data_IF_278912322068
#
_entry.id   IF_278912322068
#
_cell.length_a   1.000
_cell.length_b   1.000
_cell.length_c   1.000
_cell.angle_alpha   90.00
_cell.angle_beta   90.00
_cell.angle_gamma   90.00
#
_symmetry.space_group_name_H-M   'P 1'
#
loop_
_entity.id
_entity.type
_entity.pdbx_description
1 polymer ?
#
# COMPACT_ATOMS: atom_id res chain seq x y z
N UNK A 1 -68.55 16.16 21.86
CA UNK A 1 -67.65 16.85 23.28
C UNK A 1 -66.42 15.74 23.66
N UNK A 2 -65.42 16.12 22.83
CA UNK A 2 -63.59 15.86 23.57
C UNK A 2 -63.02 16.35 22.22
N UNK A 3 -61.89 17.32 22.64
CA UNK A 3 -61.06 17.65 21.19
C UNK A 3 -60.38 16.41 21.53
N UNK A 4 -59.39 16.58 20.60
CA UNK A 4 -57.96 15.80 20.20
C UNK A 4 -57.52 16.71 19.71
N UNK A 5 -56.69 17.29 20.12
CA UNK A 5 -54.71 18.23 20.06
C UNK A 5 -54.51 17.39 19.34
N UNK A 6 -53.85 17.16 18.12
CA UNK A 6 -52.57 16.31 17.47
C UNK A 6 -51.14 17.51 17.62
N UNK A 7 -50.62 16.74 18.29
CA UNK A 7 -48.80 17.82 18.21
C UNK A 7 -48.56 17.34 17.01
N UNK A 8 -48.18 18.37 16.32
CA UNK A 8 -47.44 18.52 15.15
C UNK A 8 -45.53 19.31 15.88
N UNK A 9 -44.39 17.36 15.92
CA UNK A 9 -43.85 17.72 15.75
C UNK A 9 -42.69 18.42 15.22
N UNK A 10 -42.81 19.37 14.60
CA UNK A 10 -42.02 20.05 13.62
C UNK A 10 -40.54 20.77 14.30
N UNK A 11 -40.11 19.42 14.30
CA UNK A 11 -38.33 19.64 14.57
C UNK A 11 -37.50 20.27 13.08
N UNK A 12 -37.85 21.82 13.53
CA UNK A 12 -36.38 22.81 12.55
C UNK A 12 -35.55 22.46 12.88
N UNK A 13 -35.17 22.32 11.57
CA UNK A 13 -33.41 21.67 11.48
C UNK A 13 -32.81 23.36 10.95
N UNK A 14 -32.21 23.55 12.31
CA UNK A 14 -31.65 24.94 11.71
C UNK A 14 -30.01 24.73 11.18
N UNK A 15 -29.96 24.76 9.39
CA UNK A 15 -29.63 24.78 8.54
C UNK A 15 -28.16 25.64 8.65
N UNK A 16 -26.99 25.23 9.52
CA UNK A 16 -25.95 26.67 9.45
C UNK A 16 -25.79 26.94 8.37
N UNK A 17 -25.77 28.21 7.63
CA UNK A 17 -25.73 28.88 6.30
C UNK A 17 -23.82 28.84 6.02
N UNK A 18 -24.00 28.14 4.41
CA UNK A 18 -22.73 28.01 4.12
C UNK A 18 -21.32 29.23 4.14
N UNK A 19 -20.60 29.44 4.26
CA UNK A 19 -19.76 30.76 4.86
C UNK A 19 -19.55 31.37 3.36
N UNK A 20 -19.30 32.55 3.26
CA UNK A 20 -19.20 33.45 1.87
C UNK A 20 -17.91 32.65 1.16
N UNK A 21 -18.15 32.62 -0.16
CA UNK A 21 -17.08 31.97 -1.06
C UNK A 21 -17.14 30.86 -1.44
N UNK A 22 -17.69 30.06 -0.05
CA UNK A 22 -18.36 28.15 -0.42
C UNK A 22 -19.34 28.07 -1.28
N UNK A 23 -19.32 26.93 -1.51
CA UNK A 23 -20.60 25.91 -2.58
C UNK A 23 -20.86 24.78 -2.05
N UNK A 24 -21.73 24.59 -1.32
CA UNK A 24 -21.77 22.78 -1.33
C UNK A 24 -21.95 21.79 -2.80
N UNK A 25 -22.25 21.11 -3.03
CA UNK A 25 -22.12 20.17 -3.83
C UNK A 25 -22.59 18.83 -3.58
N UNK A 26 -23.13 17.68 -4.19
CA UNK A 26 -22.72 16.40 -3.19
C UNK A 26 -22.42 15.76 -4.85
N UNK A 27 -21.70 14.84 -4.57
CA UNK A 27 -20.72 13.80 -5.42
C UNK A 27 -21.95 13.01 -5.70
N UNK A 28 -21.24 12.65 -6.97
CA UNK A 28 -22.06 12.21 -7.80
C UNK A 28 -22.25 10.11 -7.39
N UNK A 29 -20.26 10.15 -7.42
CA UNK A 29 -20.44 9.12 -6.93
C UNK A 29 -20.44 8.27 -5.92
N UNK A 30 -20.55 9.33 -4.75
CA UNK A 30 -20.69 9.31 -3.45
C UNK A 30 -21.92 9.47 -2.59
N UNK A 31 -22.43 10.16 -3.59
CA UNK A 31 -23.76 10.79 -2.74
C UNK A 31 -24.01 11.54 -1.47
N UNK A 32 -22.59 11.96 -1.34
CA UNK A 32 -22.03 12.38 -0.26
C UNK A 32 -21.89 13.82 -0.33
N UNK A 33 -22.41 14.95 0.53
CA UNK A 33 -21.81 16.26 0.28
C UNK A 33 -20.40 16.89 0.40
N UNK A 34 -19.91 17.62 -0.83
CA UNK A 34 -18.71 18.48 -0.16
C UNK A 34 -18.86 19.88 -0.41
N UNK A 35 -18.26 20.81 -0.07
CA UNK A 35 -17.50 22.12 -0.15
C UNK A 35 -16.59 22.18 -0.77
N UNK A 36 -16.67 23.43 -1.49
CA UNK A 36 -16.20 24.49 -2.99
C UNK A 36 -15.73 25.59 -2.51
N UNK A 37 -14.51 26.21 -2.21
CA UNK A 37 -14.34 27.32 -2.19
C UNK A 37 -13.80 28.00 -3.70
N UNK A 38 -14.72 28.52 -4.14
CA UNK A 38 -14.62 29.05 -5.93
C UNK A 38 -13.33 29.87 -5.98
N UNK A 39 -12.60 31.05 -5.52
CA UNK A 39 -11.53 31.78 -5.51
C UNK A 39 -10.50 30.72 -5.96
N UNK A 40 -10.01 29.81 -4.29
CA UNK A 40 -9.24 29.41 -4.46
C UNK A 40 -8.81 28.07 -4.90
N UNK A 41 -10.17 26.85 -5.33
CA UNK A 41 -10.21 26.01 -5.80
C UNK A 41 -10.12 24.87 -5.03
N UNK A 42 -10.55 24.93 -3.76
CA UNK A 42 -10.01 24.45 -2.56
C UNK A 42 -11.40 23.26 -2.51
N UNK A 43 -11.39 22.30 -2.28
CA UNK A 43 -12.71 21.30 -2.01
C UNK A 43 -12.50 20.55 -0.71
N UNK A 44 -13.69 20.57 -0.19
CA UNK A 44 -12.85 19.32 1.54
C UNK A 44 -14.63 18.63 1.25
N UNK A 45 -14.84 17.58 2.17
CA UNK A 45 -15.99 17.29 2.88
C UNK A 45 -16.05 17.13 3.87
N UNK A 46 -16.04 17.78 4.77
CA UNK A 46 -16.21 18.57 5.91
C UNK A 46 -17.37 19.86 5.43
N UNK A 47 -18.18 20.33 6.97
CA UNK A 47 -18.11 21.94 6.49
C UNK A 47 -17.45 23.02 6.95
N UNK A 48 -16.95 23.93 6.40
CA UNK A 48 -15.96 25.00 6.76
C UNK A 48 -16.04 25.31 8.05
N UNK A 49 -15.06 24.66 8.63
CA UNK A 49 -14.70 25.62 10.02
C UNK A 49 -14.55 27.24 9.93
N UNK A 50 -14.67 27.83 10.59
CA UNK A 50 -14.63 29.69 10.76
C UNK A 50 -13.18 30.11 10.39
N UNK A 51 -12.04 28.92 10.69
CA UNK A 51 -10.65 29.84 10.59
C UNK A 51 -10.37 29.53 8.81
N UNK A 52 -11.31 28.34 8.36
CA UNK A 52 -11.12 28.15 6.81
C UNK A 52 -12.14 28.77 5.69
N UNK A 53 -13.34 29.23 6.91
CA UNK A 53 -14.06 30.22 5.92
C UNK A 53 -13.50 31.68 5.84
N UNK A 54 -12.65 31.78 6.66
CA UNK A 54 -11.90 32.83 6.92
C UNK A 54 -10.64 33.16 5.73
N UNK A 55 -9.70 31.98 5.79
CA UNK A 55 -8.50 31.84 4.80
C UNK A 55 -8.20 30.74 4.44
N UNK A 56 -9.21 29.87 3.36
CA UNK A 56 -9.08 28.75 3.35
C UNK A 56 -7.55 28.45 2.20
N UNK A 57 -6.91 29.68 1.93
CA UNK A 57 -5.44 29.20 1.51
C UNK A 57 -4.59 29.00 2.55
N UNK A 58 -4.91 30.47 3.33
CA UNK A 58 -3.81 30.32 4.71
C UNK A 58 -3.75 28.95 5.63
N UNK A 59 -4.48 28.49 5.79
CA UNK A 59 -4.92 27.50 6.09
C UNK A 59 -3.63 25.98 6.45
N UNK A 60 -3.78 25.49 4.87
CA UNK A 60 -3.16 25.13 3.81
C UNK A 60 -1.73 25.66 4.10
N UNK A 61 -1.61 26.91 3.92
CA UNK A 61 0.12 27.40 3.97
C UNK A 61 0.68 27.24 5.05
N UNK A 62 0.16 27.54 6.40
CA UNK A 62 0.03 27.07 7.73
C UNK A 62 0.72 25.64 8.05
N UNK A 63 -0.47 24.68 7.42
CA UNK A 63 0.13 23.53 8.01
C UNK A 63 1.51 23.16 7.26
N UNK A 64 1.63 23.43 5.49
CA UNK A 64 2.85 23.16 5.16
C UNK A 64 3.73 24.24 5.76
N UNK A 65 4.00 25.28 6.43
CA UNK A 65 4.93 26.13 6.89
C UNK A 65 5.46 25.48 8.46
N UNK A 66 4.61 24.87 8.73
CA UNK A 66 4.59 24.09 10.84
C UNK A 66 5.38 23.26 10.28
N UNK A 67 4.92 22.24 9.35
CA UNK A 67 5.88 20.99 8.38
C UNK A 67 7.08 21.19 8.83
N UNK A 68 7.50 22.26 8.05
CA UNK A 68 8.87 22.98 7.45
C UNK A 68 9.77 23.34 8.65
N UNK A 69 9.08 24.48 9.50
CA UNK A 69 9.69 24.16 10.66
C UNK A 69 10.15 23.58 11.47
N UNK A 70 9.38 22.41 11.79
CA UNK A 70 10.06 21.60 12.68
C UNK A 70 10.88 20.74 12.59
N UNK A 71 11.24 20.40 11.13
CA UNK A 71 12.52 20.03 10.56
C UNK A 71 14.19 20.43 10.62
N UNK A 72 13.56 22.03 11.14
CA UNK A 72 14.74 22.46 11.55
C UNK A 72 15.40 22.46 13.09
N UNK A 73 14.67 21.86 13.82
CA UNK A 73 14.89 21.90 15.35
C UNK A 73 15.67 20.97 16.13
N UNK A 74 15.80 19.64 14.77
CA UNK A 74 16.13 18.31 15.38
C UNK A 74 17.79 17.96 15.20
N UNK A 75 18.77 19.18 15.10
CA UNK A 75 19.84 18.63 15.14
C UNK A 75 20.82 19.53 15.85
N UNK A 76 20.85 18.48 17.13
CA UNK A 76 22.51 18.96 17.93
C UNK A 76 22.17 18.16 19.05
N UNK A 77 22.85 17.13 19.37
CA UNK A 77 23.19 16.76 20.62
C UNK A 77 23.63 15.16 20.24
N UNK A 78 25.22 14.93 19.63
CA UNK A 78 25.89 13.60 20.06
C UNK A 78 26.59 14.08 21.07
N UNK A 79 26.21 12.86 22.19
CA UNK A 79 27.27 12.37 22.96
C UNK A 79 27.87 10.75 23.03
N UNK A 80 29.22 10.84 22.60
CA UNK A 80 29.88 9.64 22.62
C UNK A 80 30.90 8.92 23.82
N UNK A 81 29.76 7.53 24.08
CA UNK A 81 30.08 6.95 25.34
C UNK A 81 31.16 5.60 24.75
N UNK A 82 32.09 5.66 24.28
CA UNK A 82 33.21 4.61 24.36
C UNK A 82 33.05 3.03 25.90
N UNK A 83 32.58 2.06 25.56
CA UNK A 83 32.68 1.23 26.19
C UNK A 83 32.85 0.27 25.60
N UNK A 84 34.80 -0.26 25.26
CA UNK A 84 34.80 -1.59 25.44
C UNK A 84 34.37 -3.18 26.15
N UNK A 85 33.37 -3.87 25.23
CA UNK A 85 33.27 -5.18 25.47
C UNK A 85 33.52 -6.33 24.74
N UNK A 86 35.18 -7.22 25.04
CA UNK A 86 35.55 -8.43 24.01
C UNK A 86 33.87 -9.33 24.41
N UNK A 87 33.76 -9.50 22.79
CA UNK A 87 32.50 -10.22 22.29
C UNK A 87 33.51 -11.29 21.37
N UNK A 88 33.50 -12.63 21.79
CA UNK A 88 33.29 -13.87 20.38
C UNK A 88 33.23 -13.83 19.61
N UNK A 89 33.64 -13.94 18.36
CA UNK A 89 32.46 -13.88 17.07
C UNK A 89 31.07 -14.32 17.09
N UNK A 90 29.96 -13.93 17.00
CA UNK A 90 28.82 -14.33 17.12
C UNK A 90 29.19 -14.67 15.42
N UNK A 91 28.34 -15.93 15.36
CA UNK A 91 27.75 -16.64 14.14
C UNK A 91 26.94 -15.50 13.35
N UNK A 92 27.10 -14.97 12.27
CA UNK A 92 26.79 -13.77 12.17
C UNK A 92 24.98 -14.17 10.91
N UNK A 93 24.20 -14.71 12.12
CA UNK A 93 22.68 -15.44 11.60
C UNK A 93 22.38 -13.93 10.64
N UNK A 94 22.78 -14.67 8.92
CA UNK A 94 22.07 -13.97 7.93
C UNK A 94 20.47 -14.03 7.59
N UNK A 95 20.57 -12.73 7.29
CA UNK A 95 18.92 -12.72 6.97
C UNK A 95 17.93 -14.16 6.11
N UNK A 96 16.91 -14.08 6.37
CA UNK A 96 15.60 -14.50 5.39
C UNK A 96 15.00 -13.97 4.83
N UNK A 97 14.51 -14.14 3.64
CA UNK A 97 13.47 -13.38 2.70
C UNK A 97 12.40 -13.84 2.22
N UNK A 98 11.12 -13.33 2.82
CA UNK A 98 9.73 -12.96 2.33
C UNK A 98 9.28 -12.49 1.12
N UNK A 99 9.68 -13.01 -0.18
CA UNK A 99 8.91 -12.37 -1.31
C UNK A 99 7.04 -12.56 -1.40
N UNK A 100 6.56 -10.87 -1.26
CA UNK A 100 5.49 -11.32 -1.27
C UNK A 100 4.58 -10.11 -2.62
N UNK A 101 3.82 -11.35 -3.02
CA UNK A 101 3.49 -11.28 -4.84
C UNK A 101 2.03 -10.40 -4.44
N UNK A 102 1.72 -9.81 -4.87
CA UNK A 102 0.11 -9.59 -5.09
C UNK A 102 -0.29 -9.99 -6.33
N UNK A 103 -1.81 -11.14 -7.23
CA UNK A 103 -1.46 -11.61 -8.00
C UNK A 103 -2.78 -12.15 -8.12
N UNK A 104 -3.56 -12.05 -10.04
CA UNK A 104 -4.59 -11.86 -10.18
C UNK A 104 -3.97 -12.07 -11.66
N UNK A 105 -4.96 -13.00 -12.57
CA UNK A 105 -5.24 -12.84 -14.18
C UNK A 105 -6.31 -12.91 -14.39
N UNK A 106 -6.67 -11.89 -14.29
CA UNK A 106 -8.15 -11.44 -14.68
C UNK A 106 -8.59 -10.91 -16.58
N UNK A 107 -7.45 -10.47 -17.10
CA UNK A 107 -7.37 -9.34 -18.02
C UNK A 107 -6.36 -9.32 -19.47
N UNK A 108 -6.93 -10.04 -20.20
CA UNK A 108 -6.12 -10.80 -21.29
C UNK A 108 -5.08 -9.43 -21.62
N UNK A 109 -5.35 -8.55 -21.75
CA UNK A 109 -4.58 -7.57 -22.33
C UNK A 109 -3.32 -7.27 -21.67
N UNK A 110 -3.45 -7.69 -20.21
CA UNK A 110 -2.37 -7.41 -18.54
C UNK A 110 -1.20 -8.69 -19.10
N UNK A 111 -2.20 -9.85 -19.41
CA UNK A 111 -1.44 -11.56 -19.38
C UNK A 111 -0.77 -12.00 -18.07
N UNK A 112 -1.09 -11.59 -16.94
CA UNK A 112 -0.42 -11.40 -15.35
C UNK A 112 -0.07 -13.32 -15.47
N UNK A 113 -0.24 -13.99 -16.47
CA UNK A 113 -0.24 -15.66 -16.29
C UNK A 113 1.72 -15.32 -17.05
N UNK A 114 1.46 -14.91 -18.15
CA UNK A 114 2.60 -14.73 -19.17
C UNK A 114 3.90 -14.72 -17.43
N UNK A 115 3.10 -12.90 -17.12
CA UNK A 115 4.83 -12.49 -16.22
C UNK A 115 5.08 -13.57 -14.68
N UNK A 116 4.17 -14.15 -14.65
CA UNK A 116 3.93 -14.99 -13.30
C UNK A 116 5.28 -16.35 -13.63
N UNK A 117 4.76 -16.22 -15.33
CA UNK A 117 5.91 -17.74 -15.98
C UNK A 117 7.27 -17.10 -16.28
N UNK A 118 7.49 -16.14 -16.29
CA UNK A 118 9.19 -15.29 -16.31
C UNK A 118 9.11 -15.08 -14.61
N UNK A 119 8.30 -14.62 -14.37
CA UNK A 119 9.24 -14.07 -12.89
C UNK A 119 9.01 -14.86 -12.05
N UNK A 120 8.69 -16.39 -11.57
CA UNK A 120 9.18 -17.49 -10.83
C UNK A 120 10.56 -17.81 -10.91
N UNK A 121 10.97 -18.53 -11.98
CA UNK A 121 12.46 -19.16 -12.36
C UNK A 121 13.75 -17.76 -12.41
N UNK A 122 12.97 -16.46 -12.85
CA UNK A 122 14.38 -15.22 -12.85
C UNK A 122 14.50 -15.37 -11.35
N UNK A 123 13.26 -15.15 -10.55
CA UNK A 123 13.35 -14.27 -8.92
C UNK A 123 14.01 -15.73 -8.30
N UNK A 124 13.70 -16.78 -8.47
CA UNK A 124 14.23 -17.96 -8.25
C UNK A 124 16.15 -17.99 -7.93
N UNK A 125 16.70 -17.78 -9.65
CA UNK A 125 17.79 -17.82 -10.08
C UNK A 125 18.54 -16.57 -9.19
N UNK A 126 17.66 -15.07 -9.36
CA UNK A 126 18.25 -14.17 -8.33
C UNK A 126 18.64 -14.43 -6.55
N UNK A 127 17.35 -14.80 -5.98
CA UNK A 127 17.77 -15.13 -5.17
C UNK A 127 18.69 -16.06 -4.55
N UNK A 128 18.71 -17.31 -5.39
CA UNK A 128 20.03 -18.36 -5.15
C UNK A 128 21.30 -17.91 -5.53
N UNK A 129 21.56 -17.03 -6.19
CA UNK A 129 22.50 -16.11 -6.56
C UNK A 129 23.31 -15.86 -4.90
N UNK A 130 22.09 -15.20 -4.04
CA UNK A 130 22.54 -14.30 -2.88
C UNK A 130 22.86 -15.40 -1.74
N UNK A 131 21.90 -16.54 -1.76
CA UNK A 131 22.05 -17.61 -0.90
C UNK A 131 23.53 -18.00 -1.16
N UNK A 132 23.68 -18.71 -2.52
CA UNK A 132 25.33 -19.23 -3.09
C UNK A 132 26.36 -18.72 -2.27
N UNK A 133 26.44 -17.20 -2.42
CA UNK A 133 27.37 -16.10 -2.30
C UNK A 133 27.43 -15.81 -0.75
N UNK A 134 26.34 -16.46 0.24
CA UNK A 134 26.24 -16.63 1.91
C UNK A 134 25.62 -14.80 2.06
N UNK A 135 24.95 -14.29 1.06
CA UNK A 135 24.20 -13.04 1.52
C UNK A 135 22.65 -12.76 2.38
N UNK A 136 22.43 -14.15 1.74
CA UNK A 136 21.09 -14.29 2.75
C UNK A 136 21.17 -15.40 2.94
N UNK A 137 20.77 -15.65 4.40
CA UNK A 137 20.40 -17.60 4.78
C UNK A 137 19.73 -18.02 3.84
N UNK A 138 18.28 -17.90 3.21
CA UNK A 138 16.91 -18.27 2.82
C UNK A 138 15.94 -17.60 2.06
N UNK A 139 15.24 -18.07 1.49
CA UNK A 139 14.16 -16.94 1.12
C UNK A 139 12.91 -17.85 1.02
N UNK A 140 11.85 -17.44 0.21
CA UNK A 140 10.77 -18.08 0.02
C UNK A 140 9.76 -16.82 -0.75
N UNK A 141 8.85 -17.32 -1.63
CA UNK A 141 7.99 -16.42 -2.83
C UNK A 141 7.14 -17.04 -2.24
N UNK A 142 6.01 -16.06 -2.00
CA UNK A 142 4.92 -16.04 -1.81
C UNK A 142 4.05 -15.04 -2.32
N UNK A 143 3.45 -16.05 -3.50
CA UNK A 143 2.38 -15.47 -4.58
C UNK A 143 0.68 -15.15 -3.56
N UNK A 144 0.01 -14.25 -4.03
CA UNK A 144 -1.42 -14.84 -2.85
C UNK A 144 -2.10 -13.62 -4.08
N UNK A 145 -3.11 -14.51 -4.19
CA UNK A 145 -3.74 -14.99 -5.56
C UNK A 145 -5.14 -14.19 -5.08
N UNK A 146 -5.73 -13.13 -5.87
CA UNK A 146 -7.08 -13.12 -5.31
C UNK A 146 -8.20 -13.97 -6.36
N UNK A 147 -9.25 -14.91 -5.66
CA UNK A 147 -10.23 -15.75 -6.37
C UNK A 147 -10.79 -14.73 -7.19
N UNK A 148 -11.44 -15.05 -8.04
CA UNK A 148 -12.22 -14.98 -8.63
C UNK A 148 -13.71 -14.88 -8.17
N UNK A 149 -13.86 -13.70 -7.43
CA UNK A 149 -14.62 -12.77 -6.83
C UNK A 149 -15.97 -11.72 -6.98
N UNK A 150 -15.84 -11.78 -8.26
CA UNK A 150 -15.98 -10.83 -9.13
C UNK A 150 -15.66 -9.09 -8.48
N UNK A 151 -14.39 -8.97 -7.58
CA UNK A 151 -14.59 -7.79 -7.25
C UNK A 151 -12.91 -7.74 -7.87
N UNK A 152 -13.13 -5.85 -7.66
CA UNK A 152 -11.65 -5.46 -8.26
C UNK A 152 -10.38 -6.00 -7.27
N UNK A 153 -9.37 -5.91 -8.36
CA UNK A 153 -8.28 -6.66 -7.69
C UNK A 153 -7.58 -5.66 -6.09
N UNK A 154 -7.36 -6.28 -4.94
CA UNK A 154 -6.99 -5.37 -4.01
C UNK A 154 -5.91 -5.72 -3.62
N UNK A 155 -4.64 -5.21 -4.21
CA UNK A 155 -3.21 -4.91 -4.04
C UNK A 155 -2.67 -4.74 -2.36
N UNK A 156 -3.31 -3.90 -1.75
CA UNK A 156 -2.90 -4.09 -0.19
C UNK A 156 -3.20 -4.75 0.58
N UNK A 157 -4.32 -5.37 0.63
CA UNK A 157 -4.81 -6.57 1.05
C UNK A 157 -4.33 -7.49 0.70
N UNK A 158 -4.19 -8.01 -0.47
CA UNK A 158 -2.99 -8.93 -0.58
C UNK A 158 -1.66 -9.16 -0.27
N UNK A 159 -0.85 -7.78 -0.18
CA UNK A 159 -0.08 -7.64 0.56
C UNK A 159 0.23 -7.98 1.88
N UNK A 160 -1.22 -7.38 2.50
CA UNK A 160 -1.31 -7.58 4.13
C UNK A 160 -1.40 -8.79 4.13
N UNK A 161 -2.01 -10.17 3.56
CA UNK A 161 -2.62 -11.10 3.87
C UNK A 161 -1.15 -12.39 3.19
N UNK A 162 -0.36 -12.13 2.64
CA UNK A 162 1.17 -12.09 2.44
C UNK A 162 2.00 -12.07 3.17
N UNK A 163 2.04 -11.00 4.21
CA UNK A 163 3.04 -10.96 4.93
C UNK A 163 2.28 -11.73 6.38
N UNK A 164 1.28 -11.46 6.77
CA UNK A 164 0.69 -12.42 7.78
C UNK A 164 1.01 -13.79 7.77
N UNK A 165 0.28 -14.54 6.81
CA UNK A 165 0.91 -15.52 6.11
C UNK A 165 2.58 -16.17 6.47
N UNK A 166 3.66 -15.57 5.44
CA UNK A 166 4.58 -15.70 5.25
C UNK A 166 5.10 -15.65 6.86
N UNK A 167 4.73 -14.51 8.09
CA UNK A 167 5.37 -14.40 9.53
C UNK A 167 5.22 -15.48 10.11
N UNK A 168 3.63 -16.31 9.84
CA UNK A 168 3.06 -17.16 11.08
C UNK A 168 3.77 -18.57 10.42
N UNK A 169 4.40 -18.48 9.01
CA UNK A 169 5.05 -20.24 8.70
C UNK A 169 6.22 -19.83 8.74
N UNK A 170 6.65 -19.05 8.37
CA UNK A 170 8.18 -19.17 9.19
C UNK A 170 8.70 -18.78 10.64
N UNK A 171 7.82 -18.56 11.49
CA UNK A 171 7.38 -19.21 13.13
C UNK A 171 7.66 -20.85 13.51
N UNK A 172 6.87 -21.32 12.24
CA UNK A 172 6.60 -22.75 12.54
C UNK A 172 7.59 -23.72 11.32
N UNK A 173 7.88 -22.89 10.45
CA UNK A 173 9.10 -23.60 9.46
C UNK A 173 10.34 -23.16 9.51
N UNK A 174 11.78 -22.88 10.79
CA UNK A 174 12.91 -22.35 10.28
C UNK A 174 13.51 -22.68 8.99
N UNK A 175 14.32 -21.18 8.48
CA UNK A 175 14.49 -19.88 9.07
C UNK A 175 13.05 -18.78 8.94
N UNK A 176 12.94 -18.58 10.34
CA UNK A 176 12.75 -16.90 10.40
C UNK A 176 12.66 -16.06 9.19
N UNK A 177 11.64 -15.41 8.92
CA UNK A 177 11.76 -14.59 7.59
C UNK A 177 12.12 -13.13 8.41
N UNK A 178 13.22 -12.46 8.19
CA UNK A 178 13.56 -11.17 8.75
C UNK A 178 13.32 -10.15 7.86
N UNK A 179 13.77 -9.93 6.45
CA UNK A 179 13.18 -9.05 5.50
C UNK A 179 12.01 -9.27 4.52
N UNK A 180 10.67 -8.59 4.55
CA UNK A 180 9.59 -8.79 4.10
C UNK A 180 9.61 -8.07 2.58
N UNK A 181 9.73 -8.26 1.52
CA UNK A 181 10.31 -7.41 -0.01
C UNK A 181 8.55 -7.77 -0.36
N UNK A 182 7.83 -6.65 -0.78
CA UNK A 182 6.40 -6.42 -1.10
C UNK A 182 6.74 -6.41 -2.73
N UNK A 183 6.53 -7.21 -3.49
CA UNK A 183 6.48 -7.07 -5.51
C UNK A 183 5.55 -7.21 -6.10
N UNK A 184 5.80 -6.21 -7.21
CA UNK A 184 4.95 -6.29 -8.35
C UNK A 184 5.33 -7.53 -9.37
N UNK A 185 3.90 -8.20 -10.21
CA UNK A 185 5.09 -9.56 -10.78
C UNK A 185 5.50 -8.86 -12.13
N UNK A 186 5.33 -8.40 -12.35
CA UNK A 186 5.62 -7.71 -13.74
C UNK A 186 7.32 -6.76 -13.60
N UNK A 187 7.94 -6.73 -12.69
CA UNK A 187 9.47 -6.01 -12.53
C UNK A 187 10.17 -7.27 -12.13
N UNK A 188 11.22 -7.43 -12.59
CA UNK A 188 12.24 -8.18 -12.96
C UNK A 188 13.71 -7.46 -12.46
N UNK A 189 14.29 -7.56 -11.03
CA UNK A 189 15.17 -7.08 -10.71
C UNK A 189 16.79 -7.31 -11.62
N UNK A 190 17.71 -6.83 -12.06
CA UNK A 190 18.63 -7.37 -12.40
C UNK A 190 19.83 -7.74 -10.75
N UNK A 191 21.08 -8.44 -11.67
CA UNK A 191 22.02 -8.88 -10.04
C UNK A 191 22.68 -7.27 -9.76
N UNK A 192 22.41 -6.20 -10.23
CA UNK A 192 23.08 -4.77 -9.25
C UNK A 192 22.06 -4.64 -8.31
N UNK A 193 21.10 -5.39 -7.97
CA UNK A 193 20.12 -4.20 -7.44
C UNK A 193 20.18 -5.82 -6.53
N UNK A 194 20.91 -6.81 -5.84
CA UNK A 194 21.24 -8.32 -4.97
C UNK A 194 21.72 -7.62 -3.25
N UNK A 195 22.43 -7.09 -3.42
CA UNK A 195 22.80 -6.15 -2.08
C UNK A 195 21.29 -5.46 -1.76
N UNK A 196 20.73 -4.80 -2.08
CA UNK A 196 19.28 -4.07 -1.32
C UNK A 196 18.15 -5.12 -1.46
N UNK A 197 18.24 -6.38 -1.84
CA UNK A 197 17.11 -7.62 -1.40
C UNK A 197 17.99 -8.37 -0.13
N UNK A 198 19.50 -8.38 0.06
CA UNK A 198 20.39 -9.07 0.85
C UNK A 198 19.89 -7.89 2.16
N UNK A 199 20.07 -6.93 2.42
CA UNK A 199 20.01 -5.62 3.17
C UNK A 199 19.01 -5.67 4.16
N UNK A 200 19.29 -6.34 5.67
CA UNK A 200 17.97 -5.80 6.45
C UNK A 200 17.53 -4.03 6.80
N UNK A 201 16.75 -3.95 6.29
CA UNK A 201 15.70 -3.13 6.41
C UNK A 201 15.62 -1.97 7.62
N UNK A 202 16.66 -1.35 8.39
CA UNK A 202 16.93 -0.51 9.70
C UNK A 202 15.88 0.23 9.49
N UNK A 203 15.62 0.97 7.93
CA UNK A 203 14.04 2.01 7.44
C UNK A 203 13.50 0.66 6.18
N UNK A 204 12.74 1.23 5.94
CA UNK A 204 11.90 0.54 4.57
C UNK A 204 12.75 0.31 3.50
N UNK A 205 12.98 0.46 2.34
CA UNK A 205 13.68 0.46 1.68
C UNK A 205 13.12 0.50 0.34
N UNK A 206 13.30 1.27 -0.86
CA UNK A 206 12.05 1.36 -1.68
C UNK A 206 13.27 1.28 -2.69
N UNK A 207 12.84 0.02 -3.58
CA UNK A 207 13.95 -0.69 -4.27
C UNK A 207 13.75 -0.67 -5.55
N UNK A 208 12.48 -0.52 -6.15
CA UNK A 208 11.70 0.20 -7.42
C UNK A 208 11.92 1.60 -7.43
N UNK A 209 12.70 2.37 -6.61
CA UNK A 209 13.28 3.74 -6.80
C UNK A 209 14.16 4.20 -8.46
N UNK A 210 14.72 2.85 -8.92
CA UNK A 210 15.28 3.30 -10.02
C UNK A 210 14.76 2.49 -11.33
N UNK A 211 13.11 2.10 -11.04
CA UNK A 211 11.93 2.09 -11.87
C UNK A 211 12.06 3.16 -13.29
N UNK A 212 12.54 3.13 -14.07
CA UNK A 212 12.08 4.10 -15.34
C UNK A 212 10.71 4.94 -15.17
N UNK A 213 9.28 4.02 -15.37
CA UNK A 213 7.91 4.45 -15.37
C UNK A 213 7.96 5.51 -13.85
N UNK A 214 8.60 5.43 -13.02
CA UNK A 214 8.38 6.53 -12.09
C UNK A 214 9.66 6.77 -11.53
N UNK A 215 10.64 7.06 -12.33
CA UNK A 215 11.83 7.51 -12.05
C UNK A 215 12.00 9.12 -11.43
N UNK A 216 11.04 9.84 -12.21
CA UNK A 216 10.71 11.07 -11.83
C UNK A 216 10.05 11.69 -11.18
N UNK A 217 9.59 10.53 -10.37
CA UNK A 217 8.20 10.59 -9.03
C UNK A 217 9.18 10.22 -7.86
N UNK A 218 9.63 11.26 -7.28
CA UNK A 218 10.53 11.15 -5.90
C UNK A 218 9.44 10.80 -4.92
N UNK A 219 8.12 11.01 -4.57
CA UNK A 219 7.60 10.54 -3.60
C UNK A 219 6.61 9.30 -4.06
N UNK A 220 6.93 8.75 -5.31
CA UNK A 220 6.31 7.36 -5.21
C UNK A 220 7.09 6.12 -4.54
N UNK A 221 6.20 5.46 -3.87
CA UNK A 221 6.50 4.38 -3.07
C UNK A 221 6.01 3.02 -2.85
N UNK A 222 6.05 2.29 -4.01
CA UNK A 222 5.35 1.17 -4.58
C UNK A 222 6.34 0.15 -5.55
N UNK A 223 5.76 -0.80 -6.63
CA UNK A 223 6.58 -1.59 -7.16
C UNK A 223 7.26 -2.67 -6.50
N UNK A 224 8.37 -2.36 -6.06
CA UNK A 224 9.42 -3.12 -5.19
C UNK A 224 9.13 -2.28 -3.56
N UNK A 225 9.25 -2.79 -2.59
CA UNK A 225 9.34 -2.40 -1.03
C UNK A 225 9.97 -3.37 -0.04
N UNK A 226 10.87 -2.93 0.14
CA UNK A 226 11.43 -4.18 1.45
C UNK A 226 11.20 -3.10 2.93
N UNK A 227 10.71 -4.42 3.50
CA UNK A 227 10.16 -3.65 5.22
C UNK A 227 11.16 -4.51 6.44
N UNK A 228 11.38 -4.49 7.48
CA UNK A 228 11.12 -5.44 8.98
C UNK A 228 10.07 -5.63 9.22
N UNK A 229 9.61 -6.63 9.83
CA UNK A 229 8.54 -7.20 10.46
C UNK A 229 8.03 -5.34 11.47
N UNK A 230 8.63 -5.27 12.19
CA UNK A 230 8.50 -3.89 13.13
C UNK A 230 8.04 -2.55 12.05
N UNK A 231 8.54 -2.44 11.36
CA UNK A 231 8.26 -1.02 10.68
C UNK A 231 6.99 -1.75 10.25
N UNK A 232 6.44 -2.58 9.53
CA UNK A 232 5.50 -3.09 8.82
C UNK A 232 4.29 -2.98 9.70
N UNK A 233 4.45 -3.29 11.11
CA UNK A 233 3.48 -3.23 12.33
C UNK A 233 3.39 -2.45 12.59
N UNK A 234 4.17 -1.59 12.78
CA UNK A 234 3.99 -0.21 13.42
C UNK A 234 3.37 0.92 12.21
N UNK A 235 2.82 0.67 11.09
CA UNK A 235 2.20 1.73 9.82
C UNK A 235 0.75 0.80 9.99
N UNK A 236 0.47 -0.32 10.26
CA UNK A 236 -0.65 -1.09 10.41
C UNK A 236 -0.49 -1.42 8.69
N UNK A 237 0.59 -1.75 8.59
CA UNK A 237 0.25 -2.04 6.98
C UNK A 237 0.16 -1.70 5.86
N UNK A 238 -0.55 -2.18 4.98
CA UNK A 238 -1.48 -1.81 3.89
C UNK A 238 -2.68 -1.42 3.67
N UNK A 239 -3.24 -0.44 3.12
CA UNK A 239 -4.55 -0.06 3.62
C UNK A 239 -5.57 -1.76 2.60
N UNK A 240 -6.75 -1.80 3.62
CA UNK A 240 -7.54 -2.94 3.02
C UNK A 240 -8.86 -2.80 2.28
N UNK A 241 -8.81 -1.06 1.79
CA UNK A 241 -10.44 -0.42 2.07
C UNK A 241 -10.01 0.21 0.27
N UNK A 242 -8.85 -0.23 -0.83
CA UNK A 242 -8.44 0.49 -2.00
C UNK A 242 -8.77 -0.89 -3.21
N UNK A 243 -10.11 -0.44 -3.96
CA UNK A 243 -10.58 -1.56 -4.75
C UNK A 243 -9.89 -1.13 -6.26
N UNK A 244 -9.26 -1.64 -6.88
CA UNK A 244 -8.76 -1.30 -8.04
C UNK A 244 -7.30 -0.52 -8.11
N UNK A 245 -6.99 0.30 -9.36
CA UNK A 245 -5.63 0.44 -9.57
C UNK A 245 -5.58 2.07 -8.89
N UNK A 246 -4.32 2.33 -7.67
CA UNK A 246 -4.29 3.38 -7.38
C UNK A 246 -4.99 3.78 -5.97
N UNK A 247 -4.01 4.60 -5.22
CA UNK A 247 -4.25 4.65 -4.21
C UNK A 247 -3.31 4.48 -2.97
N UNK A 248 -3.00 2.72 -3.01
CA UNK A 248 -2.72 2.27 -1.45
C UNK A 248 -1.18 2.42 -1.40
N UNK A 249 -0.78 2.72 -2.42
CA UNK A 249 0.90 3.07 -2.51
C UNK A 249 1.35 4.24 -1.86
N UNK A 250 0.21 5.22 -2.14
CA UNK A 250 0.01 7.06 -1.85
C UNK A 250 -0.52 6.84 -0.37
N UNK A 251 -1.16 6.05 0.41
CA UNK A 251 -1.56 5.75 1.42
C UNK A 251 -0.33 5.26 2.26
N UNK A 252 0.48 4.17 2.26
CA UNK A 252 1.39 3.62 2.34
C UNK A 252 2.62 4.83 2.42
N UNK A 253 2.33 5.39 1.79
CA UNK A 253 3.38 7.15 1.72
C UNK A 253 3.49 7.91 2.54
N UNK A 254 2.22 8.17 3.32
CA UNK A 254 1.48 8.47 4.09
C UNK A 254 1.22 8.27 5.52
N UNK A 255 1.09 6.77 6.06
CA UNK A 255 1.96 5.72 6.88
C UNK A 255 2.75 6.18 7.63
N UNK A 256 4.10 6.14 6.20
CA UNK A 256 5.13 6.29 7.12
C UNK A 256 5.53 7.93 7.81
N UNK A 257 4.74 8.95 7.01
CA UNK A 257 5.20 10.60 7.21
C UNK A 257 4.39 10.65 8.46
N UNK A 258 2.97 9.74 8.46
CA UNK A 258 2.42 9.84 9.93
C UNK A 258 3.53 9.46 11.30
N UNK A 259 3.94 8.29 11.00
CA UNK A 259 4.76 7.41 12.04
C UNK A 259 6.37 8.17 11.84
N UNK A 260 6.41 9.28 11.40
CA UNK A 260 8.15 9.41 11.00
C UNK A 260 9.25 8.69 10.73
N UNK A 261 8.94 7.22 9.96
CA UNK A 261 9.79 6.43 9.24
C UNK A 261 10.16 7.42 8.27
N UNK A 262 11.08 7.41 7.97
CA UNK A 262 12.20 7.86 6.72
C UNK A 262 12.04 6.70 5.99
N UNK A 263 12.56 6.28 4.62
CA UNK A 263 12.79 5.12 3.07
C UNK A 263 14.13 5.84 3.03
N UNK A 264 14.57 4.47 2.54
CA UNK A 264 15.94 4.84 1.08
C UNK A 264 16.01 3.96 0.11
N UNK A 265 16.57 4.15 -0.63
CA UNK A 265 16.54 2.93 -1.78
C UNK A 265 17.80 3.37 -2.79
N UNK A 266 17.96 2.41 -3.49
CA UNK A 266 19.32 2.43 -4.99
C UNK A 266 19.14 3.91 -5.50
N UNK A 267 20.18 4.60 -5.82
CA UNK A 267 20.22 5.24 -6.90
C UNK A 267 20.65 5.04 -8.14
N UNK A 268 21.11 4.21 -8.68
CA UNK A 268 21.14 3.10 -9.96
C UNK A 268 20.90 1.46 -9.79
N UNK A 269 20.46 1.14 -10.57
CA UNK A 269 20.33 -0.65 -10.63
C UNK A 269 19.10 -0.55 -11.77
N UNK A 270 18.87 -1.64 -12.14
CA UNK A 270 18.05 -2.33 -12.94
C UNK A 270 17.04 -3.07 -13.03
N UNK A 271 16.04 -2.65 -13.88
CA UNK A 271 14.72 -3.72 -13.53
C UNK A 271 14.36 -3.51 -14.87
N UNK A 272 13.72 -4.56 -14.97
CA UNK A 272 13.03 -5.32 -16.45
C UNK A 272 11.82 -5.25 -16.00
N UNK A 273 10.95 -4.54 -16.81
CA UNK A 273 9.31 -3.89 -16.58
C UNK A 273 8.43 -4.88 -17.96
N UNK A 274 7.90 -5.65 -17.45
CA UNK A 274 7.62 -7.04 -18.23
C UNK A 274 5.98 -6.43 -18.91
N UNK A 275 5.19 -5.29 -18.28
CA UNK A 275 4.36 -4.49 -19.00
C UNK A 275 4.66 -3.90 -20.14
N UNK A 276 6.00 -3.42 -20.22
CA UNK A 276 6.74 -2.31 -20.94
C UNK A 276 5.82 -1.19 -21.45
N UNK A 277 5.19 -0.66 -20.75
CA UNK A 277 4.29 0.67 -20.58
C UNK A 277 5.38 1.84 -19.93
N UNK A 278 5.46 2.84 -20.54
CA UNK A 278 5.49 4.02 -19.81
C UNK A 278 4.43 4.74 -19.26
N UNK A 279 4.55 5.80 -18.29
CA UNK A 279 3.77 6.01 -17.34
C UNK A 279 2.15 6.53 -18.12
N UNK A 280 2.54 7.35 -18.64
CA UNK A 280 1.51 8.29 -20.05
C UNK A 280 0.44 6.94 -20.81
N UNK A 281 1.11 5.66 -20.98
CA UNK A 281 0.76 5.01 -21.84
C UNK A 281 -0.16 4.57 -20.67
N UNK A 282 0.54 3.89 -19.79
CA UNK A 282 -0.71 3.32 -18.56
C UNK A 282 -1.90 3.85 -18.37
N UNK A 283 -1.82 5.50 -17.49
CA UNK A 283 -2.42 6.55 -17.82
C UNK A 283 -3.62 6.32 -19.23
N UNK A 284 -3.38 6.34 -19.83
CA UNK A 284 -3.89 6.15 -21.15
C UNK A 284 -4.81 4.95 -20.95
N UNK A 285 -4.45 3.98 -21.21
CA UNK A 285 -4.86 2.28 -20.85
C UNK A 285 -6.07 2.90 -19.73
N UNK A 286 -5.75 3.16 -18.44
CA UNK A 286 -6.66 3.41 -17.37
C UNK A 286 -7.83 4.44 -17.17
N UNK A 287 -7.58 5.67 -18.16
CA UNK A 287 -8.56 6.29 -18.67
C UNK A 287 -9.72 5.93 -19.44
N UNK A 288 -9.36 4.81 -20.66
CA UNK A 288 -10.24 4.08 -21.14
C UNK A 288 -10.55 2.92 -20.45
N UNK A 289 -10.21 2.58 -19.60
CA UNK A 289 -10.54 1.07 -19.00
C UNK A 289 -11.01 2.20 -17.33
N UNK A 290 -11.91 2.68 -16.90
CA UNK A 290 -12.36 2.97 -15.43
C UNK A 290 -12.70 2.13 -14.39
N UNK A 291 -13.27 1.09 -14.99
CA UNK A 291 -13.53 -0.04 -14.18
C UNK A 291 -12.15 -0.55 -13.37
N UNK A 292 -11.10 -0.31 -14.27
CA UNK A 292 -9.70 -0.69 -13.22
C UNK A 292 -9.27 0.15 -12.34
N UNK A 293 -9.62 0.95 -12.08
CA UNK A 293 -9.45 2.10 -11.08
C UNK A 293 -10.05 2.18 -9.83
N UNK A 294 -8.87 2.52 -9.04
CA UNK A 294 -9.99 2.79 -7.92
C UNK A 294 -10.84 4.27 -7.77
N UNK A 295 -11.97 4.22 -7.66
CA UNK A 295 -12.93 4.92 -7.77
C UNK A 295 -13.00 5.85 -7.00
N UNK A 296 -12.60 5.23 -5.62
CA UNK A 296 -12.70 6.50 -4.65
C UNK A 296 -11.42 6.93 -3.53
N UNK A 297 -10.40 6.50 -4.65
CA UNK A 297 -8.77 7.14 -3.71
C UNK A 297 -8.52 8.21 -3.60
N UNK A 298 -9.40 9.66 -3.80
CA UNK A 298 -9.11 10.62 -3.15
C UNK A 298 -9.75 11.16 -1.54
N UNK A 299 -10.91 10.01 -2.00
CA UNK A 299 -11.89 10.29 -0.29
C UNK A 299 -11.56 9.50 0.41
N UNK A 300 -10.52 8.03 0.07
CA UNK A 300 -9.91 6.97 1.04
C UNK A 300 -8.49 8.16 1.75
N UNK A 301 -8.14 8.72 0.70
CA UNK A 301 -6.63 9.08 1.02
C UNK A 301 -6.99 9.97 1.88
N UNK A 302 -8.08 10.85 1.92
CA UNK A 302 -8.31 12.15 2.48
C UNK A 302 -9.25 12.04 4.17
N UNK A 303 -9.39 10.47 4.34
CA UNK A 303 -9.39 9.59 5.63
C UNK A 303 -8.50 9.38 6.43
N UNK A 304 -7.28 9.25 5.52
CA UNK A 304 -6.31 8.47 6.13
C UNK A 304 -6.28 9.21 7.68
N UNK A 305 -6.03 9.99 8.15
CA UNK A 305 -6.09 10.53 9.72
C UNK A 305 -6.95 9.70 10.93
N UNK A 306 -8.59 9.17 10.28
CA UNK A 306 -9.15 8.53 10.78
C UNK A 306 -9.20 6.87 10.97
N UNK A 307 -8.74 6.42 9.29
CA UNK A 307 -8.36 5.06 9.10
C UNK A 307 -7.61 4.60 9.86
N UNK A 308 -6.22 5.39 9.02
CA UNK A 308 -4.85 4.44 9.31
C UNK A 308 -4.46 3.47 9.95
N UNK A 309 -4.96 3.55 11.19
CA UNK A 309 -4.96 3.13 12.44
C UNK A 309 -5.62 1.62 12.85
N UNK A 310 -6.55 1.51 12.12
CA UNK A 310 -7.77 0.36 12.27
C UNK A 310 -7.91 -0.03 10.72
N UNK A 311 -7.58 -0.19 9.32
CA UNK A 311 -7.80 -0.21 8.52
C UNK A 311 -6.06 -1.11 8.08
N UNK A 312 -5.92 -2.40 8.16
CA UNK A 312 -4.99 -2.19 7.64
C UNK A 312 -4.50 -3.96 8.52
N UNK A 313 -3.37 -4.19 8.82
CA UNK A 313 -3.29 -5.71 9.97
C UNK A 313 -4.33 -5.88 10.70
N UNK A 314 -4.10 -4.37 11.27
CA UNK A 314 -5.39 -5.08 12.65
C UNK A 314 -6.92 -5.03 12.21
N UNK A 315 -7.06 -4.67 11.43
CA UNK A 315 -8.13 -5.62 10.72
C UNK A 315 -8.47 -6.94 9.66
N UNK A 316 -7.53 -6.88 9.13
CA UNK A 316 -7.61 -7.67 8.81
C UNK A 316 -7.82 -9.57 8.40
N UNK A 317 -8.80 -9.71 7.06
CA UNK A 317 -9.82 -10.59 7.24
C UNK A 317 -9.40 -11.19 6.14
N UNK A 318 -9.86 -12.76 6.29
CA UNK A 318 -9.19 -13.60 4.58
C UNK A 318 -9.90 -14.66 4.81
N UNK A 319 -9.93 -15.74 3.86
CA UNK A 319 -10.16 -17.42 3.80
C UNK A 319 -8.99 -17.87 3.06
N UNK A 320 -8.26 -18.56 3.10
CA UNK A 320 -7.59 -19.40 2.05
C UNK A 320 -8.13 -20.60 1.90
N UNK A 321 -8.15 -20.67 0.43
CA UNK A 321 -9.54 -21.46 -0.45
C UNK A 321 -8.50 -22.35 -0.89
N UNK A 322 -7.39 -22.49 -1.57
CA UNK A 322 -6.30 -23.29 -2.40
C UNK A 322 -4.76 -22.98 -1.43
N UNK A 323 -3.94 -23.56 -1.50
CA UNK A 323 -3.03 -23.45 -1.51
C UNK A 323 -2.16 -24.34 -2.82
N UNK A 324 -0.75 -24.33 -3.50
CA UNK A 324 -0.07 -25.10 -4.55
C UNK A 324 1.23 -24.52 -4.14
N UNK A 325 2.59 -25.69 -4.62
CA UNK A 325 3.51 -24.94 -5.17
C UNK A 325 3.72 -24.89 -6.46
N UNK A 326 4.54 -24.15 -6.50
CA UNK A 326 4.83 -23.48 -7.72
C UNK A 326 5.75 -24.12 -8.42
N UNK A 327 6.95 -25.15 -7.63
CA UNK A 327 8.20 -25.22 -8.08
C UNK A 327 7.98 -26.54 -8.00
N UNK A 328 9.16 -27.17 -8.08
CA UNK A 328 9.57 -28.92 -7.91
C UNK A 328 10.96 -28.42 -8.07
N UNK A 329 11.13 -28.82 -6.41
CA UNK A 329 13.21 -29.10 -6.31
C UNK A 329 13.54 -30.38 -6.52
N UNK A 330 14.42 -30.64 -6.63
CA UNK A 330 14.89 -31.98 -6.67
C UNK A 330 15.10 -32.86 -5.47
N UNK A 331 15.35 -31.63 -4.24
CA UNK A 331 16.04 -32.12 -2.63
C UNK A 331 14.13 -31.87 -2.18
N UNK A 332 12.79 -31.35 -2.88
CA UNK A 332 11.65 -31.43 -2.26
C UNK A 332 11.19 -30.23 -1.28
N UNK A 333 12.30 -29.41 -1.05
CA UNK A 333 11.69 -28.43 -0.14
C UNK A 333 11.36 -26.90 -1.35
N UNK A 334 10.11 -26.90 -1.71
CA UNK A 334 9.17 -25.77 -2.46
C UNK A 334 10.38 -24.72 -1.72
N UNK A 335 10.68 -23.57 -2.58
CA UNK A 335 10.83 -22.27 -2.60
C UNK A 335 9.31 -20.88 -2.92
N UNK A 336 8.66 -21.50 -3.58
CA UNK A 336 7.65 -20.57 -4.19
C UNK A 336 6.27 -21.51 -3.75
N UNK A 337 5.55 -20.70 -3.37
CA UNK A 337 3.91 -21.08 -2.61
C UNK A 337 2.91 -20.31 -3.24
N UNK A 338 1.92 -20.50 -4.17
CA UNK A 338 0.31 -20.00 -4.64
C UNK A 338 -0.18 -20.09 -3.02
N UNK A 339 -0.87 -18.69 -3.08
CA UNK A 339 -2.36 -19.13 -2.20
C UNK A 339 -3.26 -18.79 -2.69
N UNK A 340 -4.40 -18.79 -3.03
CA UNK A 340 -5.90 -18.64 -3.47
C UNK A 340 -6.42 -18.23 -2.68
N UNK A 341 -7.03 -17.03 -2.32
CA UNK A 341 -7.52 -16.61 -1.24
C UNK A 341 -8.93 -15.98 -1.17
N UNK A 342 -9.72 -16.21 -0.12
CA UNK A 342 -10.89 -14.92 -0.88
C UNK A 342 -10.74 -13.96 0.04
N UNK A 343 -10.62 -12.43 -0.28
CA UNK A 343 -10.62 -11.09 0.21
C UNK A 343 -11.60 -10.37 1.01
N UNK A 344 -12.03 -10.95 1.48
CA UNK A 344 -12.95 -10.27 2.94
C UNK A 344 -13.45 -8.98 2.31
N UNK A 345 -14.41 -8.68 2.79
CA UNK A 345 -14.94 -7.02 2.74
C UNK A 345 -14.45 -6.56 4.13
N UNK A 346 -14.04 -5.34 4.77
CA UNK A 346 -13.84 -4.98 5.66
C UNK A 346 -15.23 -4.35 6.72
N UNK A 347 -16.00 -4.84 7.17
CA UNK A 347 -17.15 -4.61 7.67
C UNK A 347 -17.89 -4.09 7.20
N UNK A 348 -18.24 -2.70 7.72
CA UNK A 348 -19.18 -1.75 7.15
C UNK A 348 -18.67 -0.11 6.35
N UNK A 349 -17.52 -0.75 6.39
CA UNK A 349 -16.39 0.56 5.35
C UNK A 349 -17.17 1.07 4.34
N UNK A 350 -17.54 2.17 4.56
CA UNK A 350 -18.07 2.73 3.01
C UNK A 350 -17.62 2.50 1.50
N UNK A 351 -16.34 2.30 1.70
CA UNK A 351 -15.46 1.97 0.53
C UNK A 351 -15.30 0.28 -0.18
N UNK A 352 -16.18 -0.26 0.85
CA UNK A 352 -16.64 -1.91 0.36
C UNK A 352 -18.03 -1.63 -0.59
N UNK A 353 -19.03 -0.47 0.01
CA UNK A 353 -20.30 -0.90 -0.09
C UNK A 353 -21.27 0.10 -1.39
N UNK A 354 -20.11 1.62 -1.88
CA UNK A 354 -21.14 2.57 -2.95
C UNK A 354 -19.67 2.09 -3.72
N UNK A 355 -18.44 2.15 -3.73
CA UNK A 355 -17.46 2.79 -4.81
C UNK A 355 -16.59 1.78 -5.69
N UNK A 356 -17.23 0.87 -5.93
CA UNK A 356 -16.17 0.12 -7.14
C UNK A 356 -15.83 -1.11 -6.79
N UNK A 357 -15.91 -1.72 -6.01
CA UNK A 357 -15.74 -3.10 -5.20
C UNK A 357 -15.80 -3.90 -6.44
N UNK A 358 -16.90 -3.88 -6.93
CA UNK A 358 -17.37 -4.78 -8.20
C UNK A 358 -16.53 -3.83 -9.39
N UNK A 359 -16.55 -5.18 -10.50
CA UNK A 359 -16.57 -4.44 -11.89
C UNK A 359 -17.93 -3.66 -12.09
N UNK A 360 -18.04 -3.13 -12.58
CA UNK A 360 -19.39 -2.52 -13.57
C UNK A 360 -19.44 -3.67 -14.74
N UNK A 361 -21.39 -3.52 -14.67
CA UNK A 361 -21.55 -4.81 -15.65
C UNK A 361 -21.35 -4.10 -17.09
N UNK A 362 -20.62 -5.04 -18.05
CA UNK A 362 -20.63 -4.91 -19.29
C UNK A 362 -22.29 -4.83 -19.90
N UNK A 363 -22.04 -3.48 -20.12
CA UNK A 363 -23.30 -3.35 -20.89
C UNK A 363 -23.17 -3.51 -22.19
#
# INVERSE_FOLDING_TARGET
MTDSATNDGSTTTTTVPIPEGWSRGISRTLNRPYYFHRESKHTQWHFPTPTEANDPIGTKRRMHHEQSQRHKKSSSSTTTTTSSSNTTPATSNLNSIAIIVPYRDLHPTQNRAKHLQAFIPHMKSFLSKLVSSNQIQDYHIYIIEQSDDQRKFNRGKLLNIGFDFALKRSEKHPPRHTIFIFHDVDLLPQDDLGKWYATFPTQPIHIARVWDRYSNNSKYFGGIVSFSEGDMKRINGYPNTFWGWGGEDDEMQKRLETVKIQWDGPTEGTIVDLENMDLSTKLGFLKQNKEWKCMVKWEALEEHDTTWNRNGLSDLSYDILKMSRLDKEDDGVSKATMLTVDVKLNGNHWANDKCGVHYLPQN
#
